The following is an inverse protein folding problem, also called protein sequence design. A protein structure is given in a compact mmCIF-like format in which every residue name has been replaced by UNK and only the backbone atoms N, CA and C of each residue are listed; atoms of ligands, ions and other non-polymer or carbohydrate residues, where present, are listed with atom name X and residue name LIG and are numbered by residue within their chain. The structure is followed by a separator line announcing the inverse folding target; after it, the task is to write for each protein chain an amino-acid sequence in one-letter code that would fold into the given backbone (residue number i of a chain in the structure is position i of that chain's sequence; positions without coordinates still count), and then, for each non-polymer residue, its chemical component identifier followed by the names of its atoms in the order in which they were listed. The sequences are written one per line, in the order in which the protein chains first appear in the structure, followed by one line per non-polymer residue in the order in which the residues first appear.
data_IF_471821728080
#
_entry.id   IF_471821728080
#
_cell.length_a   1.000
_cell.length_b   1.000
_cell.length_c   1.000
_cell.angle_alpha   90.00
_cell.angle_beta   90.00
_cell.angle_gamma   90.00
#
_symmetry.space_group_name_H-M   'P 1'
#
loop_
_entity.id
_entity.type
_entity.pdbx_description
1 polymer ?
#
# COMPACT_ATOMS: atom_id res chain seq x y z
N UNK A 1 8.76 -1.55 9.27
CA UNK A 1 7.40 -1.79 8.37
C UNK A 1 6.51 -1.32 8.92
N UNK A 2 5.81 -0.46 8.83
CA UNK A 2 4.48 -0.23 9.57
C UNK A 2 3.25 -1.10 8.91
N UNK A 3 2.99 -1.68 9.09
CA UNK A 3 1.92 -2.31 8.72
C UNK A 3 0.18 -2.57 9.28
N UNK A 4 0.08 -1.84 10.02
CA UNK A 4 -1.34 -0.72 10.79
C UNK A 4 -2.57 -1.48 10.43
N UNK A 5 -3.22 -2.27 10.52
CA UNK A 5 -4.78 -2.49 9.75
C UNK A 5 -5.65 -2.45 11.11
N UNK A 6 -5.51 -1.94 12.04
CA UNK A 6 -6.70 -1.59 12.70
C UNK A 6 -6.19 -1.01 14.04
N UNK A 7 -6.59 -0.30 14.57
CA UNK A 7 -6.80 0.67 16.01
C UNK A 7 -6.99 2.24 15.42
N UNK A 8 -6.74 3.12 16.04
CA UNK A 8 -6.98 4.20 16.12
C UNK A 8 -6.44 5.16 15.21
N UNK A 9 -5.35 4.53 14.52
CA UNK A 9 -4.63 5.84 13.39
C UNK A 9 -3.90 6.84 13.52
N UNK A 10 -3.83 6.84 15.19
CA UNK A 10 -3.21 8.03 15.53
C UNK A 10 -1.47 7.71 15.92
N UNK A 11 -1.05 8.82 15.89
CA UNK A 11 1.01 8.81 15.98
C UNK A 11 1.43 8.22 15.44
N UNK A 12 1.66 7.66 14.59
CA UNK A 12 2.17 6.92 13.49
C UNK A 12 2.65 7.92 13.09
N UNK A 13 2.56 9.26 12.35
CA UNK A 13 3.15 10.01 11.84
C UNK A 13 4.71 10.44 13.17
N UNK A 14 4.19 10.53 14.20
CA UNK A 14 5.10 10.89 14.90
C UNK A 14 6.36 9.94 15.59
N UNK A 15 5.63 8.52 15.76
CA UNK A 15 6.49 7.48 15.62
C UNK A 15 7.41 7.13 14.38
N UNK A 16 6.78 7.88 13.09
CA UNK A 16 8.26 7.77 11.96
C UNK A 16 8.99 8.46 12.37
N UNK A 17 8.80 9.79 12.95
CA UNK A 17 9.58 10.81 13.13
C UNK A 17 10.72 10.16 14.20
N UNK A 18 10.40 9.72 15.39
CA UNK A 18 11.12 9.50 16.21
C UNK A 18 12.32 8.66 15.96
N UNK A 19 11.53 7.50 15.65
CA UNK A 19 12.56 6.27 14.63
C UNK A 19 13.52 6.89 13.58
N UNK A 20 13.35 7.85 12.85
CA UNK A 20 14.04 8.26 12.00
C UNK A 20 15.23 9.64 13.27
N UNK A 21 14.65 9.92 14.05
CA UNK A 21 15.65 10.74 14.97
C UNK A 21 16.45 9.47 15.91
N UNK A 22 16.38 8.87 16.31
CA UNK A 22 16.82 7.92 16.92
C UNK A 22 18.20 7.02 15.98
N UNK A 23 18.16 6.98 14.96
CA UNK A 23 19.33 6.28 14.00
C UNK A 23 18.90 6.37 12.66
N UNK A 24 19.85 6.17 11.82
CA UNK A 24 19.87 5.35 10.80
C UNK A 24 19.15 3.97 10.29
N UNK A 25 17.73 4.13 10.38
CA UNK A 25 16.37 3.02 10.25
C UNK A 25 15.96 3.31 8.63
N UNK A 26 15.49 2.23 8.19
CA UNK A 26 14.83 2.06 6.95
C UNK A 26 13.84 1.78 7.25
N UNK A 27 12.62 2.90 6.93
CA UNK A 27 11.28 2.75 7.30
C UNK A 27 10.12 2.00 5.61
N UNK A 28 9.74 1.44 5.93
CA UNK A 28 8.19 0.98 4.86
C UNK A 28 7.06 1.21 5.48
N UNK A 29 6.16 1.71 5.02
CA UNK A 29 4.42 1.46 5.10
C UNK A 29 4.06 0.07 4.42
N UNK A 30 2.77 0.18 4.66
CA UNK A 30 1.82 -1.42 4.05
C UNK A 30 0.62 -0.99 3.99
N UNK A 31 0.06 0.62 3.52
CA UNK A 31 -1.19 1.38 3.71
C UNK A 31 -2.26 0.40 2.81
N UNK A 32 -3.71 0.29 2.74
CA UNK A 32 -4.36 -0.14 2.13
C UNK A 32 -4.60 0.36 0.88
N UNK A 33 -5.00 0.16 -0.04
CA UNK A 33 -5.18 0.54 -1.44
C UNK A 33 -6.46 1.65 -1.32
N UNK A 34 -7.68 1.70 -0.69
CA UNK A 34 -8.23 3.02 -0.60
C UNK A 34 -7.26 4.32 0.10
N UNK A 35 -7.94 5.50 -1.06
CA UNK A 35 -7.52 6.50 0.01
C UNK A 35 -8.23 7.62 0.38
N UNK A 36 -8.24 8.18 1.49
CA UNK A 36 -6.83 8.03 2.05
C UNK A 36 -6.99 6.74 2.65
N UNK A 37 -5.58 6.06 3.03
CA UNK A 37 -5.51 4.96 4.36
C UNK A 37 -5.99 5.49 5.25
N UNK A 38 -6.93 4.44 6.18
CA UNK A 38 -7.44 4.79 7.37
C UNK A 38 -6.52 4.92 8.40
N UNK A 39 -5.23 4.15 8.49
CA UNK A 39 -4.42 4.21 8.95
C UNK A 39 -3.02 5.09 9.56
N UNK A 40 -2.64 4.87 8.11
CA UNK A 40 -1.18 5.21 7.82
C UNK A 40 -1.17 6.59 7.10
N UNK A 41 -1.97 7.17 6.46
CA UNK A 41 -2.14 8.13 5.79
C UNK A 41 -1.66 9.46 5.93
N UNK A 42 -1.74 9.47 7.47
CA UNK A 42 -0.59 10.67 8.13
C UNK A 42 0.66 10.36 7.99
N UNK A 43 0.85 9.02 8.46
CA UNK A 43 2.45 8.99 8.63
C UNK A 43 3.07 8.77 7.16
N UNK A 44 2.42 8.19 6.35
CA UNK A 44 3.20 8.57 5.06
C UNK A 44 3.18 10.03 4.29
N UNK A 45 2.31 10.62 4.85
CA UNK A 45 2.46 12.12 3.91
C UNK A 45 3.32 12.91 5.15
N UNK A 46 4.38 12.26 5.80
CA UNK A 46 5.76 12.67 6.22
C UNK A 46 6.71 13.01 5.17
N UNK A 47 6.01 11.83 4.41
CA UNK A 47 7.49 11.45 3.26
C UNK A 47 8.50 10.68 4.15
N UNK A 48 8.25 10.61 5.35
CA UNK A 48 9.69 10.14 6.13
C UNK A 48 9.99 8.30 5.63
N UNK A 49 8.97 8.01 4.58
CA UNK A 49 9.35 6.43 4.46
C UNK A 49 10.10 6.10 3.16
N UNK A 50 11.05 5.40 2.78
CA UNK A 50 12.14 4.91 2.19
C UNK A 50 11.26 4.28 0.95
N UNK A 51 10.10 3.30 1.61
CA UNK A 51 9.12 2.42 0.56
C UNK A 51 7.67 2.39 1.19
N UNK A 52 6.61 2.46 0.13
CA UNK A 52 5.66 2.27 0.54
C UNK A 52 5.03 0.94 -0.56
N UNK A 53 4.63 0.16 0.30
CA UNK A 53 4.17 -1.40 -0.06
C UNK A 53 2.19 -1.23 -0.84
N UNK A 54 1.53 -0.64 -1.09
CA UNK A 54 0.30 -0.64 -0.96
C UNK A 54 -0.48 -1.81 -1.64
N UNK A 55 -1.50 -2.00 -0.08
CA UNK A 55 -2.40 -3.41 -0.64
C UNK A 55 -2.91 -3.00 -1.46
N UNK A 56 -3.12 -4.23 -2.49
CA UNK A 56 -4.03 -4.30 -3.67
C UNK A 56 -5.36 -5.33 -4.09
N UNK A 57 -5.04 -5.85 -2.54
CA UNK A 57 -5.98 -6.97 -2.00
C UNK A 57 -7.08 -6.59 -0.81
N UNK A 58 -8.11 -7.46 -0.92
CA UNK A 58 -9.38 -7.58 0.50
C UNK A 58 -9.88 -6.10 0.19
N UNK A 59 -9.97 -5.56 -0.74
CA UNK A 59 -10.56 -4.19 -0.83
C UNK A 59 -11.28 -3.72 -2.47
N UNK A 60 -12.25 -4.10 -2.73
CA UNK A 60 -13.34 -4.55 -3.60
C UNK A 60 -13.18 -2.64 -4.63
N UNK A 61 -13.08 -1.78 -3.86
CA UNK A 61 -13.10 -0.61 -4.75
C UNK A 61 -11.76 -0.26 -5.38
N UNK A 62 -10.83 -0.83 -5.00
CA UNK A 62 -9.15 -0.75 -5.22
C UNK A 62 -8.59 -1.86 -5.93
N UNK A 63 -8.81 -3.18 -5.50
CA UNK A 63 -8.49 -4.17 -5.89
C UNK A 63 -8.65 -4.81 -7.66
N UNK A 64 -8.16 -5.63 -8.25
CA UNK A 64 -8.21 -5.86 -9.13
C UNK A 64 -8.94 -7.39 -9.03
N UNK A 65 -10.32 -7.00 -9.77
CA UNK A 65 -11.58 -7.97 -9.93
C UNK A 65 -11.55 -8.62 -11.37
N UNK A 66 -12.34 -8.11 -12.26
CA UNK A 66 -12.42 -8.93 -13.72
C UNK A 66 -11.75 -8.12 -14.23
N UNK A 67 -11.20 -7.40 -14.31
CA UNK A 67 -9.50 -6.09 -14.90
C UNK A 67 -9.04 -5.28 -13.80
N UNK A 68 -7.88 -4.85 -14.68
CA UNK A 68 -7.32 -3.58 -13.52
C UNK A 68 -7.58 -2.57 -13.84
N UNK A 69 -9.06 -2.01 -14.18
CA UNK A 69 -9.15 -0.54 -14.18
C UNK A 69 -9.29 0.38 -12.55
N UNK A 70 -9.91 -0.27 -11.64
CA UNK A 70 -9.97 -0.08 -10.41
C UNK A 70 -8.69 0.29 -9.62
N UNK A 71 -7.86 -0.87 -9.90
CA UNK A 71 -6.33 -1.17 -9.74
C UNK A 71 -5.60 -0.47 -10.02
N UNK A 72 -5.54 0.05 -11.10
CA UNK A 72 -4.99 1.13 -11.77
C UNK A 72 -5.30 2.69 -11.89
N UNK A 73 -6.01 2.89 -11.51
CA UNK A 73 -7.03 4.15 -11.02
C UNK A 73 -6.43 4.58 -9.70
N UNK A 74 -6.58 3.37 -8.90
CA UNK A 74 -6.46 3.66 -7.50
C UNK A 74 -4.49 3.71 -7.38
N UNK A 75 -3.35 2.80 -8.31
CA UNK A 75 -2.34 3.12 -8.34
C UNK A 75 -1.94 4.50 -9.03
N UNK A 76 -2.46 4.69 -9.98
CA UNK A 76 -1.94 6.32 -9.92
C UNK A 76 -2.05 7.49 -9.44
N UNK A 77 -3.44 7.43 -8.62
CA UNK A 77 -3.34 8.46 -7.68
C UNK A 77 -2.53 8.48 -6.28
N UNK A 78 -1.93 6.78 -6.01
CA UNK A 78 -0.76 6.80 -4.92
C UNK A 78 0.42 6.81 -5.73
N UNK A 79 0.51 7.66 -7.21
CA UNK A 79 1.73 7.75 -7.56
C UNK A 79 2.20 9.60 -6.77
N UNK A 80 1.23 10.09 -6.31
CA UNK A 80 1.18 11.03 -6.13
C UNK A 80 1.98 11.23 -4.47
N UNK A 81 2.22 10.31 -3.84
CA UNK A 81 2.15 10.34 -2.53
C UNK A 81 3.58 10.24 -2.31
N UNK A 82 4.22 11.08 -1.07
CA UNK A 82 5.86 11.11 -1.37
C UNK A 82 6.43 9.85 -0.72
N UNK A 83 6.88 9.27 -1.71
CA UNK A 83 7.87 8.07 -1.03
C UNK A 83 9.23 8.27 -2.37
N UNK A 84 10.03 7.54 -2.06
CA UNK A 84 11.44 7.10 -2.85
C UNK A 84 11.27 5.91 -3.55
N UNK A 85 10.28 4.94 -3.42
CA UNK A 85 9.69 3.91 -3.50
C UNK A 85 8.05 3.35 -3.36
N UNK A 86 7.40 3.54 -4.24
CA UNK A 86 6.36 2.73 -4.69
C UNK A 86 6.10 1.68 -5.32
N UNK A 87 5.71 0.84 -4.03
CA UNK A 87 5.47 -1.33 -4.18
C UNK A 87 3.70 -1.47 -4.66
N UNK A 88 3.25 -2.58 -5.42
CA UNK A 88 1.81 -2.75 -5.66
C UNK A 88 2.29 -4.32 -4.70
N UNK A 89 1.46 -4.17 -3.51
CA UNK A 89 1.46 -5.28 -2.67
C UNK A 89 -0.50 -6.15 -3.12
N UNK A 90 0.60 -7.08 -3.58
CA UNK A 90 -0.35 -8.58 -4.38
C UNK A 90 -0.32 -10.07 -3.22
N UNK A 91 -1.45 -10.55 -3.18
CA UNK A 91 -1.25 -11.79 -2.42
C UNK A 91 -0.47 -12.81 -3.10
N UNK A 92 -0.01 -13.73 -2.75
CA UNK A 92 0.60 -14.51 -3.52
C UNK A 92 -0.09 -15.85 -3.98
N UNK A 93 -1.13 -16.27 -3.90
CA UNK A 93 -2.22 -17.10 -4.23
C UNK A 93 -3.30 -16.63 -3.61
N UNK A 94 -4.62 -17.00 -4.74
CA UNK A 94 -5.67 -16.56 -3.99
C UNK A 94 -6.36 -17.36 -2.53
N UNK A 95 -5.85 -18.02 -2.06
CA UNK A 95 -6.06 -18.40 -0.43
C UNK A 95 -5.82 -16.76 0.44
N UNK A 96 -4.58 -16.62 -0.20
CA UNK A 96 -3.99 -15.73 0.69
C UNK A 96 -4.76 -14.13 0.74
N UNK A 97 -5.99 -13.79 0.08
CA UNK A 97 -7.08 -12.99 -0.12
C UNK A 97 -8.29 -13.44 -0.33
N UNK A 98 -8.71 -13.82 0.94
CA UNK A 98 -10.07 -14.40 0.87
C UNK A 98 -11.07 -13.59 0.10
N UNK A 99 -10.99 -12.37 0.24
CA UNK A 99 -11.90 -11.04 -0.60
C UNK A 99 -11.46 -10.59 -1.44
N UNK A 100 -10.43 -11.16 -2.46
CA UNK A 100 -10.13 -10.98 -3.48
C UNK A 100 -9.05 -9.74 -3.77
N UNK A 101 -8.59 -10.07 -5.02
CA UNK A 101 -7.32 -8.98 -5.16
C UNK A 101 -5.86 -10.05 -5.63
N UNK A 102 -6.24 -11.42 -6.20
CA UNK A 102 -5.49 -11.96 -6.36
C UNK A 102 -5.27 -12.15 -8.23
N UNK A 103 -4.38 -11.46 -8.39
CA UNK A 103 -3.75 -11.49 -9.83
C UNK A 103 -2.76 -13.12 -10.71
N UNK A 104 -3.34 -13.66 -11.41
CA UNK A 104 -2.80 -14.57 -12.30
C UNK A 104 -1.51 -14.03 -13.00
N UNK A 105 -0.26 -14.94 -12.83
CA UNK A 105 1.25 -14.05 -13.48
C UNK A 105 0.89 -13.30 -14.67
N UNK A 106 0.53 -14.19 -15.32
CA UNK A 106 0.27 -14.04 -17.08
C UNK A 106 -1.10 -12.71 -17.21
N UNK A 107 -1.49 -12.45 -16.09
CA UNK A 107 -2.83 -11.34 -16.39
C UNK A 107 -1.96 -10.36 -15.80
N UNK A 108 -1.54 -10.32 -14.87
CA UNK A 108 -0.62 -9.07 -14.18
C UNK A 108 0.74 -8.65 -14.99
N UNK A 109 1.18 -10.18 -15.74
CA UNK A 109 2.64 -9.35 -16.89
C UNK A 109 2.15 -8.51 -18.15
N UNK A 110 0.55 -9.18 -18.53
CA UNK A 110 -0.13 -8.53 -19.95
C UNK A 110 -1.34 -7.66 -19.60
N UNK A 111 -1.88 -7.24 -18.35
CA UNK A 111 -2.66 -6.20 -17.89
C UNK A 111 -2.17 -5.31 -16.89
N UNK A 112 -1.46 -5.49 -16.06
CA UNK A 112 -1.08 -4.45 -14.90
C UNK A 112 0.40 -3.98 -14.98
N UNK A 113 1.23 -4.72 -15.76
CA UNK A 113 2.61 -4.39 -15.52
C UNK A 113 2.81 -3.80 -16.95
N UNK A 114 4.04 -2.77 -16.57
CA UNK A 114 4.14 -1.42 -18.17
C UNK A 114 5.22 -3.22 -19.11
#
# INVERSE_FOLDING_TARGET
DFDFESGSGQFWDVLAQELKNFGQVILSAAPQCPIPDAHLDAAIKTGLFDSVWVQFYNNPPCMFADNADNLLSSWNQWTAFPTSKLYMGLPAAREAAPSGGFIPADVLISQVLP
#
